data_IF_809062580688
#
_entry.id   IF_809062580688
#
_cell.length_a   1.000
_cell.length_b   1.000
_cell.length_c   1.000
_cell.angle_alpha   90.00
_cell.angle_beta   90.00
_cell.angle_gamma   90.00
#
_symmetry.space_group_name_H-M   'P 1'
#
loop_
_entity.id
_entity.type
_entity.pdbx_description
1 polymer ?
#
# COMPACT_ATOMS: atom_id res chain seq x y z
N UNK A 1 -13.11 -6.82 23.07
CA UNK A 1 -14.03 -7.60 22.88
C UNK A 1 -13.25 -9.15 21.98
N UNK A 2 -12.26 -9.58 22.85
CA UNK A 2 -11.83 -10.71 22.07
C UNK A 2 -12.59 -12.37 22.18
N UNK A 3 -12.42 -12.56 21.26
CA UNK A 3 -13.31 -14.17 21.40
C UNK A 3 -12.46 -15.38 21.26
N UNK A 4 -11.66 -16.11 21.90
CA UNK A 4 -11.25 -17.00 22.11
C UNK A 4 -11.90 -18.21 21.64
N UNK A 5 -12.07 -18.84 20.71
CA UNK A 5 -12.53 -20.41 20.33
C UNK A 5 -11.44 -21.67 20.54
N UNK A 6 -12.29 -22.17 21.65
CA UNK A 6 -11.17 -23.71 22.66
C UNK A 6 -12.21 -24.63 21.59
N UNK A 7 -11.34 -25.32 20.87
CA UNK A 7 -11.89 -26.70 20.14
C UNK A 7 -11.50 -27.85 21.08
N UNK A 8 -12.53 -28.51 21.22
CA UNK A 8 -12.78 -29.62 22.26
C UNK A 8 -11.91 -31.29 21.77
N UNK A 9 -11.24 -31.56 22.60
CA UNK A 9 -11.18 -32.80 22.51
C UNK A 9 -11.61 -34.10 22.73
N UNK A 10 -11.84 -34.97 21.44
CA UNK A 10 -13.07 -35.87 22.13
C UNK A 10 -12.53 -37.03 22.11
N UNK A 11 -12.64 -37.61 23.64
CA UNK A 11 -11.88 -38.89 23.30
C UNK A 11 -12.69 -39.93 22.79
N UNK A 12 -11.85 -41.35 22.20
CA UNK A 12 -12.63 -42.49 22.29
C UNK A 12 -11.99 -43.52 22.34
N UNK A 13 -13.28 -44.05 23.65
CA UNK A 13 -12.92 -45.69 24.15
C UNK A 13 -13.13 -46.62 23.46
N UNK A 14 -11.99 -47.85 23.49
CA UNK A 14 -12.05 -49.36 23.00
C UNK A 14 -11.56 -49.84 23.86
N UNK A 15 -12.48 -50.64 24.77
CA UNK A 15 -12.26 -51.79 26.04
C UNK A 15 -11.86 -53.08 25.42
N UNK A 16 -11.03 -53.87 25.68
CA UNK A 16 -11.14 -55.69 25.30
C UNK A 16 -10.41 -55.99 24.82
N UNK A 17 -9.38 -57.16 24.68
CA UNK A 17 -9.30 -58.31 26.05
C UNK A 17 -7.70 -58.91 26.20
N UNK A 18 -7.35 -59.06 27.15
CA UNK A 18 -6.29 -59.87 27.71
C UNK A 18 -6.23 -60.99 27.09
N UNK A 19 -5.12 -61.98 27.13
CA UNK A 19 -4.58 -62.99 27.52
C UNK A 19 -3.14 -63.11 27.63
N UNK A 20 -2.14 -63.68 29.00
CA UNK A 20 -0.75 -63.75 29.25
C UNK A 20 0.06 -64.97 28.59
N UNK A 21 0.75 -65.36 27.68
CA UNK A 21 1.31 -66.33 27.37
C UNK A 21 2.54 -66.15 27.18
N UNK A 22 3.81 -66.46 28.26
CA UNK A 22 4.73 -66.73 28.34
C UNK A 22 5.54 -67.81 27.15
N UNK A 23 6.66 -67.37 26.24
CA UNK A 23 7.02 -68.25 25.39
C UNK A 23 8.61 -67.57 25.21
N UNK A 24 9.67 -68.16 25.49
CA UNK A 24 10.83 -68.02 25.19
C UNK A 24 11.36 -68.04 23.92
N UNK A 25 12.01 -67.02 23.14
CA UNK A 25 12.83 -67.56 22.02
C UNK A 25 12.91 -67.10 20.60
N UNK A 26 12.29 -66.39 20.01
CA UNK A 26 12.94 -66.42 18.96
C UNK A 26 13.73 -65.02 17.83
N UNK A 27 15.06 -65.27 17.52
CA UNK A 27 15.58 -63.57 16.97
C UNK A 27 14.77 -63.30 16.10
N UNK A 28 14.51 -62.08 16.11
CA UNK A 28 13.61 -61.07 15.38
C UNK A 28 14.04 -60.50 14.02
N UNK A 29 13.39 -60.70 13.04
CA UNK A 29 13.60 -60.17 11.97
C UNK A 29 13.75 -58.76 12.22
N UNK A 30 14.53 -57.90 12.74
CA UNK A 30 14.55 -56.06 12.53
C UNK A 30 13.42 -55.96 11.60
N UNK A 31 12.42 -55.33 11.38
CA UNK A 31 11.66 -54.41 10.59
C UNK A 31 12.25 -53.04 10.57
N UNK A 32 13.03 -52.92 9.26
CA UNK A 32 13.52 -51.83 9.60
C UNK A 32 12.52 -50.45 9.43
N UNK A 33 12.32 -49.80 10.47
CA UNK A 33 11.30 -48.71 10.35
C UNK A 33 11.83 -47.92 9.34
N UNK A 34 11.20 -47.83 7.72
CA UNK A 34 11.35 -46.84 6.76
C UNK A 34 11.37 -46.32 7.45
N UNK A 35 11.83 -44.94 7.46
CA UNK A 35 12.08 -43.38 8.09
C UNK A 35 11.16 -43.25 7.19
N UNK A 36 10.22 -42.57 7.47
CA UNK A 36 8.99 -41.58 6.54
C UNK A 36 10.06 -40.69 5.23
N UNK A 37 9.74 -40.66 4.04
CA UNK A 37 10.96 -40.34 3.56
C UNK A 37 10.61 -38.92 3.73
N UNK A 38 12.15 -38.32 3.64
CA UNK A 38 11.93 -36.58 3.48
C UNK A 38 11.50 -36.03 3.12
N UNK A 39 10.31 -35.28 3.28
CA UNK A 39 9.45 -35.11 2.24
C UNK A 39 9.98 -33.56 2.00
N UNK A 40 10.69 -33.74 0.74
CA UNK A 40 11.44 -32.50 0.37
C UNK A 40 11.07 -31.41 0.66
N UNK A 41 11.46 -30.67 1.62
CA UNK A 41 11.17 -29.43 2.20
C UNK A 41 10.94 -28.57 0.72
N UNK A 42 9.45 -28.58 0.35
CA UNK A 42 9.73 -27.63 -0.74
C UNK A 42 10.24 -26.06 0.06
N UNK A 43 11.40 -25.67 -0.53
CA UNK A 43 12.14 -24.65 0.34
C UNK A 43 10.79 -23.25 0.17
N UNK A 44 10.28 -22.82 1.92
CA UNK A 44 9.31 -21.64 1.82
C UNK A 44 9.56 -20.54 0.51
N UNK A 45 9.18 -20.59 -0.98
CA UNK A 45 9.27 -19.03 -1.52
C UNK A 45 8.65 -18.31 -0.76
N UNK A 46 9.07 -17.03 -0.55
CA UNK A 46 8.25 -16.50 -0.35
C UNK A 46 8.58 -14.60 -1.14
N UNK A 47 7.40 -13.57 -0.89
CA UNK A 47 7.97 -12.71 -1.87
C UNK A 47 7.61 -11.43 -1.26
N UNK A 48 7.96 -10.27 -1.08
CA UNK A 48 7.96 -9.10 -1.02
C UNK A 48 8.26 -7.79 -1.48
N UNK A 49 7.79 -6.56 -1.11
CA UNK A 49 8.38 -5.46 -2.09
C UNK A 49 9.12 -4.53 -1.26
N UNK A 50 9.80 -4.23 -1.64
CA UNK A 50 10.92 -2.91 -1.12
C UNK A 50 10.53 -1.42 -1.60
N UNK A 51 10.26 -0.43 -1.37
CA UNK A 51 10.67 0.87 -2.11
C UNK A 51 12.21 1.13 -2.04
N UNK A 52 12.43 1.93 -3.50
CA UNK A 52 13.87 2.35 -3.31
C UNK A 52 14.20 3.61 -3.80
N UNK A 53 15.48 4.27 -3.51
CA UNK A 53 15.76 5.31 -4.34
C UNK A 53 14.55 6.58 -4.32
N UNK A 54 13.70 6.67 -3.14
CA UNK A 54 12.78 7.60 -2.56
C UNK A 54 13.25 8.93 -2.65
N UNK A 55 12.81 9.76 -3.38
CA UNK A 55 13.23 11.24 -3.05
C UNK A 55 11.85 12.04 -2.58
N UNK A 56 11.39 12.68 -2.26
CA UNK A 56 10.25 13.93 -1.77
C UNK A 56 10.85 15.20 -2.28
N UNK A 57 9.79 15.88 -3.03
CA UNK A 57 9.45 17.31 -2.97
C UNK A 57 8.55 18.11 -2.32
N UNK A 58 8.74 18.73 -1.02
CA UNK A 58 7.55 19.57 -0.83
C UNK A 58 7.02 20.63 -1.62
N UNK A 59 6.16 21.07 -1.15
CA UNK A 59 5.23 22.46 -2.20
C UNK A 59 5.01 22.37 -3.20
N UNK A 60 5.52 20.78 -3.89
CA UNK A 60 4.81 20.84 -5.05
C UNK A 60 3.26 20.77 -5.61
N UNK A 61 2.91 21.74 -6.37
CA UNK A 61 1.97 22.09 -6.92
C UNK A 61 1.29 21.04 -8.01
N UNK A 62 0.05 20.45 -7.29
CA UNK A 62 -0.35 19.23 -8.11
C UNK A 62 -0.94 20.05 -9.51
N UNK A 63 -1.45 19.15 -10.45
CA UNK A 63 -2.39 19.49 -12.01
C UNK A 63 -3.58 19.59 -11.89
N UNK A 64 -4.22 18.53 -10.62
CA UNK A 64 -5.78 19.23 -10.59
C UNK A 64 -6.01 20.25 -10.07
N UNK A 65 -6.99 21.09 -10.73
CA UNK A 65 -8.20 21.94 -10.77
C UNK A 65 -8.94 22.11 -9.68
N UNK A 66 -8.62 22.60 -8.26
CA UNK A 66 -9.89 22.66 -7.26
C UNK A 66 -11.01 23.43 -7.39
N UNK A 67 -10.85 24.70 -7.95
CA UNK A 67 -11.97 26.13 -8.10
C UNK A 67 -10.72 26.68 -9.09
N UNK A 68 -12.30 27.39 -9.96
CA UNK A 68 -11.79 28.84 -10.37
C UNK A 68 -12.72 29.90 -10.66
N UNK A 69 -12.09 31.31 -10.47
CA UNK A 69 -13.15 32.27 -10.77
C UNK A 69 -12.43 33.35 -11.75
N UNK A 70 -13.71 33.87 -12.60
CA UNK A 70 -13.25 34.74 -13.57
C UNK A 70 -14.70 35.29 -14.37
N UNK A 71 -14.28 36.43 -15.71
CA UNK A 71 -15.27 36.37 -16.29
C UNK A 71 -14.58 36.38 -17.63
N UNK A 72 -15.20 35.63 -19.12
CA UNK A 72 -14.49 36.20 -20.06
C UNK A 72 -14.87 37.34 -20.93
N UNK A 73 -15.82 38.37 -20.49
CA UNK A 73 -16.06 39.49 -20.76
C UNK A 73 -16.03 40.53 -20.13
N UNK A 74 -15.09 40.52 -18.65
CA UNK A 74 -15.02 41.71 -18.14
C UNK A 74 -13.90 41.20 -17.21
N UNK A 75 -13.09 42.53 -16.80
CA UNK A 75 -12.62 42.37 -15.47
C UNK A 75 -12.81 42.30 -13.76
N UNK A 76 -13.12 41.31 -12.79
CA UNK A 76 -13.71 41.52 -11.80
C UNK A 76 -13.08 40.68 -11.00
N UNK A 77 -13.56 41.27 -9.59
CA UNK A 77 -12.65 40.69 -8.62
C UNK A 77 -13.09 38.88 -8.11
N UNK A 78 -12.09 37.87 -7.68
CA UNK A 78 -12.41 36.64 -7.07
C UNK A 78 -12.17 36.37 -6.16
N UNK A 79 -12.82 35.63 -5.32
CA UNK A 79 -12.80 35.10 -4.45
C UNK A 79 -13.08 33.32 -4.20
N UNK A 80 -12.08 32.37 -3.44
CA UNK A 80 -12.28 31.34 -4.12
C UNK A 80 -11.58 30.70 -2.22
N UNK A 81 -12.94 30.38 -1.54
CA UNK A 81 -13.06 30.25 -0.21
C UNK A 81 -14.04 28.88 0.37
N UNK A 82 -13.22 28.11 -0.17
CA UNK A 82 -14.10 26.82 -0.01
C UNK A 82 -13.20 25.47 -0.04
N UNK A 83 -14.17 24.49 1.14
CA UNK A 83 -13.55 23.23 0.98
C UNK A 83 -13.56 22.60 -0.74
N UNK A 84 -12.25 21.53 -0.48
CA UNK A 84 -12.30 21.02 -2.25
C UNK A 84 -11.64 19.68 -2.34
N UNK A 85 -11.75 18.89 -2.59
CA UNK A 85 -10.98 17.39 -2.91
C UNK A 85 -10.02 17.04 -3.90
N UNK A 86 -8.77 16.61 -3.15
CA UNK A 86 -7.94 16.87 -4.15
C UNK A 86 -7.60 15.12 -3.83
N UNK A 87 -6.89 14.75 -5.20
CA UNK A 87 -7.05 13.84 -5.36
C UNK A 87 -5.18 13.00 -4.89
N UNK A 88 -5.20 12.28 -4.56
CA UNK A 88 -3.83 11.34 -4.02
C UNK A 88 -3.18 10.76 -5.10
N UNK A 89 -2.53 10.21 -5.48
CA UNK A 89 -1.84 9.67 -6.52
C UNK A 89 -0.94 9.01 -5.93
N UNK A 90 -0.90 7.36 -6.18
CA UNK A 90 0.01 6.31 -5.63
C UNK A 90 0.34 5.73 -6.93
N UNK A 91 1.44 5.89 -7.49
CA UNK A 91 2.03 4.54 -8.61
C UNK A 91 2.08 3.42 -8.08
N UNK A 92 1.62 2.46 -8.67
CA UNK A 92 1.98 1.05 -7.84
C UNK A 92 2.57 0.27 -9.36
N UNK A 93 3.55 -0.57 -9.18
CA UNK A 93 3.73 -1.69 -10.13
C UNK A 93 4.26 -3.13 -9.39
N UNK A 94 4.43 -3.87 -10.28
CA UNK A 94 4.89 -5.55 -9.77
C UNK A 94 4.06 -6.39 -8.80
N UNK A 95 2.70 -5.70 -8.69
CA UNK A 95 1.75 -6.57 -7.58
C UNK A 95 1.53 -5.81 -6.41
N UNK A 96 2.26 -4.89 -6.11
CA UNK A 96 2.16 -3.71 -5.27
C UNK A 96 0.95 -3.55 -4.81
N UNK A 97 0.48 -3.16 -3.58
CA UNK A 97 -0.81 -2.58 -3.33
C UNK A 97 -0.62 -1.40 -2.43
N UNK A 98 -1.84 -0.48 -2.59
CA UNK A 98 -2.07 0.74 -2.41
C UNK A 98 -1.87 1.06 -0.73
N UNK A 99 -2.26 0.31 -0.48
CA UNK A 99 -2.04 0.19 1.01
C UNK A 99 -0.82 0.32 2.05
N UNK A 100 0.02 -1.10 1.26
CA UNK A 100 1.29 -1.20 1.24
C UNK A 100 1.81 -0.13 0.72
N UNK A 101 2.18 0.55 -0.54
CA UNK A 101 2.55 1.72 -0.62
C UNK A 101 2.68 3.04 0.42
N UNK A 102 1.30 3.16 0.46
CA UNK A 102 0.96 4.23 1.34
C UNK A 102 1.54 4.12 2.80
N UNK A 103 1.82 2.96 3.37
CA UNK A 103 2.14 2.97 4.77
C UNK A 103 3.92 2.88 4.36
N UNK A 104 5.00 2.63 3.03
CA UNK A 104 6.07 2.64 3.26
C UNK A 104 6.59 4.28 3.13
N UNK A 105 5.61 5.09 2.05
CA UNK A 105 5.23 6.19 1.83
C UNK A 105 4.97 7.62 3.65
N UNK A 106 4.67 6.63 4.09
CA UNK A 106 3.89 7.28 5.10
C UNK A 106 2.78 8.29 5.36
N UNK A 107 2.18 7.72 4.15
CA UNK A 107 1.11 8.89 3.89
C UNK A 107 -0.43 7.73 3.97
N UNK A 108 -1.25 8.71 3.36
CA UNK A 108 -3.06 7.99 3.68
C UNK A 108 -2.99 7.23 2.74
N UNK A 109 -3.72 5.89 2.68
CA UNK A 109 -4.30 5.16 1.51
C UNK A 109 -5.07 5.62 0.92
N UNK A 110 -6.11 6.82 1.23
CA UNK A 110 -7.12 7.39 0.53
C UNK A 110 -6.78 8.06 -0.77
N UNK A 111 -7.66 7.66 -1.64
CA UNK A 111 -7.62 8.49 -2.98
C UNK A 111 -7.70 9.90 -3.20
N UNK A 112 -8.16 10.66 -1.82
CA UNK A 112 -8.08 12.15 -2.08
C UNK A 112 -8.27 12.40 -0.57
N UNK A 113 -8.52 13.71 -0.51
CA UNK A 113 -7.98 15.03 0.26
C UNK A 113 -8.50 15.88 0.56
N UNK A 114 -9.20 16.12 1.89
CA UNK A 114 -10.06 17.63 2.12
C UNK A 114 -9.20 18.58 1.98
N UNK A 115 -9.04 19.89 1.13
CA UNK A 115 -8.29 20.97 1.02
C UNK A 115 -8.91 22.41 1.34
N UNK A 116 -8.84 22.68 2.26
CA UNK A 116 -9.16 24.57 2.20
C UNK A 116 -8.76 25.40 1.21
N UNK A 117 -9.74 25.90 0.21
CA UNK A 117 -9.15 26.55 -0.94
C UNK A 117 -9.19 28.17 -0.33
N UNK A 118 -8.08 29.01 0.01
CA UNK A 118 -8.73 30.53 0.17
C UNK A 118 -7.58 31.26 -1.03
N UNK A 119 -8.26 31.84 -2.11
CA UNK A 119 -7.65 32.50 -2.65
C UNK A 119 -8.51 33.86 -3.58
N UNK A 120 -7.67 34.94 -3.73
CA UNK A 120 -8.55 36.17 -3.95
C UNK A 120 -7.94 37.09 -4.36
N UNK A 121 -8.09 37.53 -5.54
CA UNK A 121 -7.43 38.37 -6.50
C UNK A 121 -8.47 39.24 -6.79
N UNK A 122 -7.99 41.00 -6.41
CA UNK A 122 -8.53 41.77 -7.27
C UNK A 122 -8.07 42.14 -8.74
N UNK A 123 -9.11 42.65 -9.44
CA UNK A 123 -8.88 42.63 -10.93
C UNK A 123 -8.67 41.25 -11.90
N UNK A 124 -8.66 40.29 -12.11
CA UNK A 124 -9.03 39.33 -12.87
C UNK A 124 -9.20 39.99 -13.89
N UNK A 125 -8.73 39.58 -15.08
CA UNK A 125 -8.06 40.55 -16.19
C UNK A 125 -9.43 39.61 -17.00
N UNK A 126 -10.21 40.50 -18.31
CA UNK A 126 -11.25 39.81 -18.86
C UNK A 126 -10.61 39.42 -19.84
N UNK A 127 -11.04 38.13 -19.96
CA UNK A 127 -10.81 36.36 -20.69
C UNK A 127 -9.77 35.34 -20.08
N UNK A 128 -9.79 35.97 -18.45
CA UNK A 128 -8.73 34.99 -17.79
C UNK A 128 -9.45 34.70 -16.83
N UNK A 129 -8.73 33.68 -15.58
CA UNK A 129 -9.63 33.35 -14.46
C UNK A 129 -8.65 33.01 -13.38
N UNK A 130 -8.68 33.32 -12.11
CA UNK A 130 -8.05 32.91 -10.96
C UNK A 130 -8.50 31.48 -11.02
N UNK A 131 -7.47 30.66 -10.75
CA UNK A 131 -7.72 28.68 -10.73
C UNK A 131 -6.55 28.66 -9.59
N UNK A 132 -7.24 27.61 -8.76
CA UNK A 132 -6.69 27.05 -7.49
C UNK A 132 -5.93 25.68 -7.70
N UNK A 133 -4.84 25.36 -7.28
CA UNK A 133 -4.53 24.37 -7.84
C UNK A 133 -3.83 23.53 -6.48
N UNK A 134 -4.10 21.97 -5.87
CA UNK A 134 -3.50 21.71 -4.50
C UNK A 134 -1.88 21.37 -4.38
N UNK A 135 -1.36 22.00 -3.67
CA UNK A 135 0.01 22.15 -2.82
C UNK A 135 0.43 20.72 -1.77
N UNK A 136 1.26 20.16 -2.50
CA UNK A 136 1.15 18.92 -1.54
C UNK A 136 2.92 18.38 -1.52
N UNK A 137 3.00 17.24 -0.86
CA UNK A 137 4.62 16.46 -1.23
C UNK A 137 4.06 15.70 -2.33
N UNK A 138 5.61 15.40 -3.21
CA UNK A 138 5.42 14.20 -4.62
C UNK A 138 6.68 13.93 -3.79
N UNK A 139 6.97 12.57 -3.78
CA UNK A 139 7.24 11.34 -3.96
C UNK A 139 7.97 10.77 -5.24
N UNK A 140 9.41 10.53 -5.70
CA UNK A 140 9.52 9.71 -6.71
C UNK A 140 10.34 8.45 -5.99
N UNK A 141 9.71 7.58 -6.80
CA UNK A 141 10.54 6.15 -6.17
C UNK A 141 10.54 5.32 -7.08
N UNK A 142 11.29 3.51 -6.83
CA UNK A 142 10.76 2.50 -7.49
C UNK A 142 10.69 1.28 -6.54
N UNK A 143 9.76 0.63 -6.84
CA UNK A 143 9.44 -0.90 -6.06
C UNK A 143 10.63 -1.98 -6.73
N UNK A 144 10.91 -2.69 -5.81
CA UNK A 144 11.51 -3.93 -5.84
C UNK A 144 10.94 -4.98 -5.13
N UNK A 145 10.33 -5.91 -6.25
CA UNK A 145 10.25 -6.85 -5.57
C UNK A 145 11.19 -7.93 -5.59
N UNK A 146 10.84 -8.77 -3.98
CA UNK A 146 12.06 -9.62 -3.65
C UNK A 146 11.62 -11.08 -3.40
N UNK A 147 12.61 -12.15 -3.60
CA UNK A 147 12.11 -13.34 -3.53
C UNK A 147 12.63 -14.16 -2.71
N UNK A 148 12.47 -14.65 -1.90
CA UNK A 148 13.03 -15.01 -0.23
C UNK A 148 13.19 -16.90 -0.37
N UNK A 149 14.00 -17.74 -0.79
CA UNK A 149 14.20 -19.17 -0.35
C UNK A 149 15.51 -20.01 -0.56
N UNK A 150 15.59 -20.73 -0.12
CA UNK A 150 16.44 -22.11 0.52
C UNK A 150 17.67 -20.57 1.28
N UNK A 151 16.92 -19.79 2.33
CA UNK A 151 17.93 -18.79 3.24
C UNK A 151 18.65 -17.47 2.14
N UNK A 152 17.97 -17.31 1.54
CA UNK A 152 18.52 -16.32 0.01
C UNK A 152 17.60 -15.65 -0.17
N UNK A 153 18.27 -14.53 -0.61
CA UNK A 153 17.19 -13.31 -0.83
C UNK A 153 17.19 -12.33 -2.51
N UNK A 154 16.92 -12.65 -2.94
CA UNK A 154 16.86 -12.35 -4.50
C UNK A 154 16.12 -10.98 -5.04
N UNK A 155 16.30 -10.53 -5.88
CA UNK A 155 15.47 -9.24 -6.68
C UNK A 155 15.31 -10.02 -7.62
N UNK A 156 13.79 -10.09 -8.18
CA UNK A 156 12.56 -10.78 -8.89
C UNK A 156 12.50 -9.55 -10.02
N UNK A 157 12.26 -8.49 -9.69
CA UNK A 157 12.27 -7.31 -10.39
C UNK A 157 12.24 -6.18 -9.83
N UNK A 158 12.62 -4.67 -10.70
CA UNK A 158 12.22 -3.59 -10.78
C UNK A 158 11.58 -2.74 -11.10
N UNK A 159 10.65 -1.45 -10.69
CA UNK A 159 10.17 -1.17 -10.74
C UNK A 159 10.42 0.38 -12.27
N UNK A 160 10.15 0.64 -13.27
CA UNK A 160 10.33 1.93 -13.61
C UNK A 160 10.36 3.33 -12.71
N UNK A 161 10.80 4.19 -12.41
CA UNK A 161 10.42 5.38 -11.77
C UNK A 161 8.51 5.36 -11.41
N UNK A 162 8.38 5.71 -10.38
CA UNK A 162 7.11 5.79 -9.85
C UNK A 162 6.74 6.86 -9.30
N UNK A 163 5.51 7.50 -9.03
CA UNK A 163 5.35 9.10 -8.25
C UNK A 163 3.80 8.26 -7.77
N UNK A 164 3.74 9.46 -6.45
CA UNK A 164 2.90 9.59 -5.69
C UNK A 164 2.76 11.20 -5.19
N UNK A 165 1.68 11.61 -5.32
CA UNK A 165 1.40 12.81 -4.76
C UNK A 165 0.24 12.99 -3.39
N UNK A 166 0.57 13.48 -2.59
CA UNK A 166 0.04 13.75 -1.53
C UNK A 166 -0.24 15.21 -1.16
N UNK A 167 -1.56 15.87 -1.60
CA UNK A 167 -2.07 16.83 -1.46
C UNK A 167 -2.37 17.14 -0.09
N UNK A 168 -1.56 18.89 0.53
CA UNK A 168 -1.85 18.96 1.74
C UNK A 168 -3.57 19.37 2.06
N UNK A 169 -4.23 19.67 3.27
CA UNK A 169 -5.29 19.44 4.15
C UNK A 169 -5.43 21.25 3.83
N UNK A 170 -4.40 22.19 3.57
CA UNK A 170 -4.77 23.54 3.77
C UNK A 170 -3.77 24.29 2.84
N UNK A 171 -2.93 24.12 1.70
CA UNK A 171 -2.12 24.64 0.77
C UNK A 171 -2.42 24.30 -0.69
N UNK A 172 -3.01 26.03 -1.32
CA UNK A 172 -3.29 25.86 -2.76
C UNK A 172 -2.37 26.75 -3.33
N UNK A 173 -1.65 26.56 -3.96
CA UNK A 173 -1.06 27.66 -5.21
C UNK A 173 -2.38 28.27 -5.94
N UNK A 174 -2.42 29.75 -6.60
CA UNK A 174 -3.40 30.57 -7.26
C UNK A 174 -2.60 30.99 -7.94
N UNK A 175 -3.35 31.12 -9.43
CA UNK A 175 -2.85 31.64 -10.65
C UNK A 175 -3.38 31.97 -11.75
N UNK A 176 -3.35 33.49 -12.12
CA UNK A 176 -4.39 33.34 -13.52
C UNK A 176 -3.92 33.02 -14.91
N UNK A 177 -5.07 32.22 -15.20
CA UNK A 177 -4.77 31.55 -16.16
C UNK A 177 -6.30 31.60 -17.45
N UNK A 178 -5.60 31.92 -18.66
CA UNK A 178 -6.64 31.58 -20.04
C UNK A 178 -7.83 30.91 -19.80
N UNK A 179 -9.43 30.95 -20.17
CA UNK A 179 -10.10 30.07 -19.72
C UNK A 179 -9.48 28.97 -20.99
#
# INVERSE_FOLDING_TARGET
MSVRLKTKSALGVVIGVALTVSGLGATGPATAAEKPGAQDARAAWGSYHKIISKTSTGSHVGSQKLASCGSRTAAMDCSLTRGRTANRTIGLDLGASRGWAAGQLKISASTTQSVSVTCSKRKVPKGKQLVAYPVGVRYKYKIQKHITGAGKDYVSGTSKWLYAFNPGSARVSCDIRSF
#
